data_IF_467171967215
#
_entry.id   IF_467171967215
#
_cell.length_a   1.000
_cell.length_b   1.000
_cell.length_c   1.000
_cell.angle_alpha   90.00
_cell.angle_beta   90.00
_cell.angle_gamma   90.00
#
_symmetry.space_group_name_H-M   'P 1'
#
loop_
_entity.id
_entity.type
_entity.pdbx_description
1 polymer ?
#
# COMPACT_ATOMS: atom_id res chain seq x y z
N UNK A 1 -1.71 29.06 -13.05
CA UNK A 1 -1.10 28.91 -12.28
C UNK A 1 -0.76 28.23 -11.14
N UNK A 2 -0.32 26.44 -10.66
CA UNK A 2 -0.38 25.86 -9.48
C UNK A 2 -0.12 26.63 -8.95
N UNK A 3 -0.48 26.59 -7.10
CA UNK A 3 -0.32 27.20 -6.09
C UNK A 3 0.61 25.74 -5.74
N UNK A 4 2.22 26.31 -4.92
CA UNK A 4 2.84 26.07 -4.20
C UNK A 4 3.08 24.56 -3.74
N UNK A 5 1.65 24.90 -2.75
CA UNK A 5 0.61 23.66 -2.01
C UNK A 5 0.35 22.62 -3.13
N UNK A 6 -0.12 22.87 -4.09
CA UNK A 6 -0.69 21.40 -4.88
C UNK A 6 0.33 20.91 -5.51
N UNK A 7 1.65 21.48 -5.68
CA UNK A 7 2.85 20.80 -6.37
C UNK A 7 3.40 20.01 -5.61
N UNK A 8 3.18 20.13 -3.96
CA UNK A 8 3.97 19.00 -2.76
C UNK A 8 2.68 18.20 -2.98
N UNK A 9 1.59 18.09 -3.24
CA UNK A 9 0.14 17.40 -2.75
C UNK A 9 0.04 16.60 -4.13
N UNK A 10 0.59 16.74 -5.27
CA UNK A 10 0.49 15.69 -6.24
C UNK A 10 1.36 14.70 -6.39
N UNK A 11 2.79 14.64 -5.87
CA UNK A 11 3.38 13.71 -5.32
C UNK A 11 3.49 12.78 -3.95
N UNK A 12 2.87 13.37 -3.20
CA UNK A 12 2.36 12.60 -2.14
C UNK A 12 0.58 11.89 -2.31
N UNK A 13 -0.21 12.57 -3.35
CA UNK A 13 -1.22 11.49 -3.97
C UNK A 13 -0.50 10.28 -4.88
N UNK A 14 0.38 11.02 -5.67
CA UNK A 14 0.58 9.93 -6.37
C UNK A 14 1.48 8.21 -5.99
N UNK A 15 2.69 8.82 -4.93
CA UNK A 15 2.79 7.76 -4.27
C UNK A 15 1.97 7.15 -3.10
N UNK A 16 0.95 7.89 -2.47
CA UNK A 16 0.06 6.99 -2.00
C UNK A 16 -0.84 5.86 -3.16
N UNK A 17 -0.83 6.27 -4.25
CA UNK A 17 -1.86 5.64 -5.22
C UNK A 17 -0.52 4.17 -6.01
N UNK A 18 0.49 4.50 -5.82
CA UNK A 18 1.62 3.14 -6.24
C UNK A 18 1.45 2.70 -5.57
N UNK A 19 1.42 3.31 -3.61
CA UNK A 19 1.49 2.33 -3.01
C UNK A 19 0.24 0.81 -2.19
N UNK A 20 -0.85 2.05 -3.13
CA UNK A 20 -2.29 1.22 -2.85
C UNK A 20 -2.03 0.39 -4.02
N UNK A 21 -1.60 0.47 -5.12
CA UNK A 21 -1.73 -0.24 -6.37
C UNK A 21 -0.69 -1.55 -5.68
N UNK A 22 0.22 -1.24 -6.09
CA UNK A 22 1.18 -2.58 -5.24
C UNK A 22 0.68 -3.59 -4.48
N UNK A 23 0.19 -2.70 -3.16
CA UNK A 23 -0.68 -3.72 -2.10
C UNK A 23 -1.74 -4.71 -2.45
N UNK A 24 -2.53 -4.53 -3.30
CA UNK A 24 -3.71 -4.88 -4.20
C UNK A 24 -3.14 -5.84 -4.99
N UNK A 25 -2.29 -5.24 -6.19
CA UNK A 25 -1.81 -6.12 -7.25
C UNK A 25 -0.28 -7.45 -6.89
N UNK A 26 -0.81 -7.31 -5.09
CA UNK A 26 -0.14 -8.16 -4.51
C UNK A 26 -0.05 -9.59 -4.39
N UNK A 27 -0.31 -10.50 -5.20
CA UNK A 27 -0.26 -12.22 -5.21
C UNK A 27 0.43 -12.65 -4.98
N UNK A 28 0.22 -14.11 -4.13
CA UNK A 28 0.69 -14.74 -3.11
C UNK A 28 1.32 -15.91 -4.58
N UNK A 29 2.40 -16.05 -5.00
CA UNK A 29 3.19 -16.93 -6.00
C UNK A 29 2.45 -18.51 -5.93
N UNK A 30 1.64 -19.21 -6.32
CA UNK A 30 1.68 -20.75 -6.17
C UNK A 30 3.02 -21.18 -5.82
N UNK A 31 2.79 -22.22 -4.94
CA UNK A 31 4.11 -23.39 -4.11
C UNK A 31 4.94 -22.05 -3.30
N UNK A 32 4.61 -20.64 -3.43
CA UNK A 32 5.29 -19.68 -2.31
C UNK A 32 5.01 -20.24 -1.06
N UNK A 33 6.12 -19.31 0.01
CA UNK A 33 5.74 -19.86 1.68
C UNK A 33 4.86 -18.77 1.80
N UNK A 34 3.68 -19.13 2.55
CA UNK A 34 2.71 -18.07 3.08
C UNK A 34 3.74 -16.76 4.15
N UNK A 35 4.59 -17.91 4.80
CA UNK A 35 5.37 -16.37 5.49
C UNK A 35 6.01 -15.82 4.80
N UNK A 36 6.66 -16.33 3.73
CA UNK A 36 7.13 -14.94 3.22
C UNK A 36 6.49 -14.34 2.40
N UNK A 37 5.39 -14.26 1.97
CA UNK A 37 4.15 -13.54 1.49
C UNK A 37 3.80 -12.82 2.81
N UNK A 38 3.29 -13.35 4.11
CA UNK A 38 3.17 -12.20 5.42
C UNK A 38 3.87 -11.16 5.15
N UNK A 39 4.99 -11.71 5.16
CA UNK A 39 6.20 -10.51 5.57
C UNK A 39 6.31 -9.63 4.41
N UNK A 40 5.49 -10.08 3.16
CA UNK A 40 6.25 -9.04 1.61
C UNK A 40 4.84 -7.87 2.24
N UNK A 41 3.54 -8.93 2.97
CA UNK A 41 2.27 -7.65 2.85
C UNK A 41 2.40 -6.55 4.11
N UNK A 42 2.77 -7.45 5.01
CA UNK A 42 3.02 -6.56 6.47
C UNK A 42 3.70 -5.18 6.06
N UNK A 43 4.94 -5.31 5.52
CA UNK A 43 6.05 -4.45 5.16
C UNK A 43 4.85 -2.95 3.68
N UNK A 44 3.79 -3.82 3.35
CA UNK A 44 2.89 -3.08 2.42
C UNK A 44 2.27 -2.08 2.70
N UNK A 45 1.47 -2.66 4.09
CA UNK A 45 0.72 -2.49 5.17
C UNK A 45 1.52 -1.11 5.43
N UNK A 46 2.63 -1.15 6.33
CA UNK A 46 3.90 -0.34 7.29
C UNK A 46 3.87 0.62 6.67
N UNK A 47 3.79 0.69 5.12
CA UNK A 47 4.07 1.69 4.10
C UNK A 47 2.74 2.76 3.57
N UNK A 48 1.59 1.84 3.74
CA UNK A 48 0.81 2.80 3.96
C UNK A 48 0.05 3.35 4.79
N UNK A 49 0.34 2.77 6.16
CA UNK A 49 0.00 3.58 7.20
C UNK A 49 0.88 5.05 7.21
N UNK A 50 1.99 4.83 6.98
CA UNK A 50 2.99 6.21 6.93
C UNK A 50 2.25 6.90 6.46
N UNK A 51 2.12 6.45 5.30
CA UNK A 51 1.64 7.37 3.99
C UNK A 51 -0.19 7.95 4.15
N UNK A 52 -0.48 7.57 5.23
CA UNK A 52 -2.34 7.97 6.08
C UNK A 52 -2.95 7.58 4.67
N UNK A 53 -2.96 6.07 3.93
CA UNK A 53 -4.13 5.47 2.85
C UNK A 53 -5.50 5.31 3.19
N UNK A 54 -5.25 5.49 4.82
CA UNK A 54 -6.99 5.50 5.05
C UNK A 54 -7.56 3.99 4.58
N UNK A 55 -6.79 3.21 4.40
CA UNK A 55 -7.68 1.59 4.50
C UNK A 55 -8.15 1.06 5.85
N UNK A 56 -9.17 0.88 6.54
CA UNK A 56 -9.92 0.15 7.01
C UNK A 56 -8.57 -1.25 7.57
N UNK A 57 -8.58 -1.64 8.76
CA UNK A 57 -7.83 -2.66 9.30
C UNK A 57 -8.42 -3.89 8.65
N UNK A 58 -9.95 -4.13 8.61
CA UNK A 58 -10.63 -5.55 7.81
C UNK A 58 -9.79 -5.40 6.89
N UNK A 59 -9.80 -4.38 5.66
CA UNK A 59 -9.12 -4.68 4.65
C UNK A 59 -7.78 -4.99 4.34
N UNK A 60 -6.91 -4.68 5.62
CA UNK A 60 -5.61 -5.20 5.71
C UNK A 60 -5.66 -6.25 5.71
N UNK A 61 -6.09 -7.43 6.95
CA UNK A 61 -6.54 -8.67 6.88
C UNK A 61 -6.54 -9.35 6.04
N UNK A 62 -8.14 -8.99 5.24
CA UNK A 62 -8.40 -9.65 4.41
C UNK A 62 -8.34 -9.70 2.66
N UNK A 63 -7.05 -9.12 2.89
CA UNK A 63 -6.16 -8.74 1.65
C UNK A 63 -4.77 -9.57 2.24
N UNK A 64 -4.18 -9.87 3.18
CA UNK A 64 -3.11 -11.06 3.67
C UNK A 64 -3.79 -12.44 3.18
N UNK A 65 -4.78 -12.94 3.87
CA UNK A 65 -5.34 -14.23 4.00
C UNK A 65 -5.90 -14.60 3.08
#
# INVERSE_FOLDING_TARGET
MLRMKEVYVVPDRHIRYAATKAFFETKMAEGSSVQSHGIKMLSLVEKLEDLKAGLDNDTYIDMIL
#
